data_IF_300496865101
#
_entry.id   IF_300496865101
#
_cell.length_a   1.000
_cell.length_b   1.000
_cell.length_c   1.000
_cell.angle_alpha   90.00
_cell.angle_beta   90.00
_cell.angle_gamma   90.00
#
_symmetry.space_group_name_H-M   'P 1'
#
loop_
_entity.id
_entity.type
_entity.pdbx_description
1 polymer ?
#
# COMPACT_ATOMS: atom_id res chain seq x y z
N UNK A 1 27.00 6.81 15.36
CA UNK A 1 25.77 6.01 15.59
C UNK A 1 26.34 5.83 17.42
N UNK A 2 25.37 6.36 18.22
CA UNK A 2 25.50 6.07 19.89
C UNK A 2 25.49 4.88 20.00
N UNK A 3 26.09 4.11 21.47
CA UNK A 3 25.73 2.96 22.13
C UNK A 3 24.39 2.19 22.45
N UNK A 4 23.52 3.25 22.60
CA UNK A 4 22.18 2.85 23.01
C UNK A 4 21.48 2.44 21.72
N UNK A 5 21.84 3.15 20.51
CA UNK A 5 21.20 3.23 19.57
C UNK A 5 21.84 1.63 18.94
N UNK A 6 23.10 1.65 18.95
CA UNK A 6 23.66 0.02 18.49
C UNK A 6 23.08 -1.33 19.45
N UNK A 7 22.79 -0.83 20.41
CA UNK A 7 22.22 -1.79 21.27
C UNK A 7 20.74 -2.24 20.57
N UNK A 8 19.87 -1.16 20.69
CA UNK A 8 18.28 -1.29 19.63
C UNK A 8 18.52 -1.59 18.33
N UNK A 9 19.29 -1.79 17.67
CA UNK A 9 20.20 -2.30 16.65
C UNK A 9 20.28 -3.87 17.03
N UNK A 10 20.80 -3.86 17.60
CA UNK A 10 21.55 -5.25 17.83
C UNK A 10 20.21 -6.69 18.40
N UNK A 11 19.56 -5.84 19.42
CA UNK A 11 18.10 -6.06 20.11
C UNK A 11 17.46 -6.95 18.49
N UNK A 12 17.00 -6.18 17.59
CA UNK A 12 16.68 -6.56 16.52
C UNK A 12 17.22 -8.17 15.67
N UNK A 13 18.89 -8.27 15.86
CA UNK A 13 19.83 -9.11 15.78
C UNK A 13 18.93 -10.18 16.10
N UNK A 14 18.98 -10.34 17.48
CA UNK A 14 18.94 -11.06 18.33
C UNK A 14 17.67 -12.10 17.96
N UNK A 15 16.30 -10.96 17.44
CA UNK A 15 15.14 -11.03 16.86
C UNK A 15 14.65 -11.60 15.48
N UNK A 16 16.11 -11.66 15.00
CA UNK A 16 15.54 -12.20 13.23
C UNK A 16 14.74 -13.55 13.04
N UNK A 17 15.15 -14.26 13.56
CA UNK A 17 14.79 -15.65 13.95
C UNK A 17 12.68 -15.69 14.03
N UNK A 18 12.22 -14.88 14.72
CA UNK A 18 10.65 -14.46 15.17
C UNK A 18 10.64 -13.68 14.09
N UNK A 19 11.28 -12.65 13.52
CA UNK A 19 10.59 -11.82 12.52
C UNK A 19 10.55 -12.43 11.22
N UNK A 20 11.56 -13.45 10.88
CA UNK A 20 11.44 -14.65 10.12
C UNK A 20 9.90 -15.54 9.95
N UNK A 21 9.77 -15.78 10.87
CA UNK A 21 8.77 -16.98 11.79
C UNK A 21 7.72 -16.26 11.66
N UNK A 22 7.34 -15.18 11.90
CA UNK A 22 5.96 -14.45 11.47
C UNK A 22 5.74 -13.72 10.20
N UNK A 23 7.07 -13.32 9.54
CA UNK A 23 6.99 -13.57 8.05
C UNK A 23 6.32 -14.71 7.17
N UNK A 24 7.09 -15.60 7.35
CA UNK A 24 6.60 -16.45 6.67
C UNK A 24 5.32 -17.45 7.13
N UNK A 25 5.03 -17.10 8.32
CA UNK A 25 3.55 -17.60 8.39
C UNK A 25 2.33 -16.98 8.23
N UNK A 26 2.91 -15.74 7.91
CA UNK A 26 1.17 -14.47 7.40
C UNK A 26 1.28 -14.80 6.10
N UNK A 27 3.22 -15.06 5.25
CA UNK A 27 2.97 -15.68 3.89
C UNK A 27 1.99 -17.03 3.28
N UNK A 28 2.41 -18.22 4.77
CA UNK A 28 1.33 -19.09 4.27
C UNK A 28 -0.04 -18.66 4.64
N UNK A 29 -0.61 -17.65 5.56
CA UNK A 29 -2.17 -17.63 5.54
C UNK A 29 -2.44 -17.08 4.32
N UNK A 30 -2.06 -15.86 3.69
CA UNK A 30 -2.54 -15.20 2.22
C UNK A 30 -3.20 -14.77 2.45
N UNK A 31 -4.06 -14.19 3.70
CA UNK A 31 -5.26 -13.86 3.69
C UNK A 31 -5.95 -12.29 3.08
N UNK A 32 -6.68 -12.55 2.40
CA UNK A 32 -7.24 -11.34 1.65
C UNK A 32 -7.63 -10.09 2.59
N UNK A 33 -7.79 -8.88 2.47
CA UNK A 33 -8.17 -7.45 2.63
C UNK A 33 -9.72 -7.74 3.54
N UNK A 34 -9.26 -7.35 4.32
CA UNK A 34 -10.11 -7.36 5.93
C UNK A 34 -10.62 -8.68 6.14
N UNK A 35 -9.83 -9.76 5.71
CA UNK A 35 -10.09 -10.98 6.24
C UNK A 35 -8.77 -11.59 7.08
N UNK A 36 -8.11 -11.03 7.22
CA UNK A 36 -6.44 -11.17 7.64
C UNK A 36 -6.46 -11.86 9.12
N UNK A 37 -7.61 -12.58 9.39
CA UNK A 37 -7.84 -12.85 11.12
C UNK A 37 -6.34 -13.55 11.45
N UNK A 38 -5.77 -14.50 11.03
CA UNK A 38 -4.91 -15.19 11.53
C UNK A 38 -3.52 -14.59 11.75
N UNK A 39 -3.23 -13.43 10.03
CA UNK A 39 -1.73 -12.51 10.12
C UNK A 39 -2.56 -11.54 11.67
N UNK A 40 -3.49 -10.83 11.85
CA UNK A 40 -3.50 -10.48 13.08
C UNK A 40 -3.58 -10.69 14.31
N UNK A 41 -4.02 -11.92 14.67
CA UNK A 41 -3.97 -12.66 15.84
C UNK A 41 -2.94 -13.14 15.84
N UNK A 42 -1.61 -13.22 15.37
CA UNK A 42 0.04 -13.74 15.34
C UNK A 42 0.50 -12.27 15.81
N UNK A 43 0.43 -11.20 14.84
CA UNK A 43 1.01 -9.82 15.68
C UNK A 43 0.87 -9.04 16.68
N UNK A 44 -0.74 -9.60 17.68
CA UNK A 44 -1.48 -9.23 18.41
C UNK A 44 -0.22 -9.79 19.53
N UNK A 45 -0.28 -11.80 19.52
CA UNK A 45 0.17 -12.51 20.15
C UNK A 45 1.67 -12.33 20.37
N UNK A 46 2.45 -11.91 19.62
CA UNK A 46 3.77 -11.52 19.65
C UNK A 46 4.05 -10.27 19.93
N UNK A 47 3.40 -9.09 19.96
CA UNK A 47 3.91 -8.50 20.54
C UNK A 47 3.06 -7.91 21.74
N UNK A 48 1.97 -8.75 22.44
CA UNK A 48 1.57 -8.78 24.03
C UNK A 48 2.34 -9.66 24.17
N UNK A 49 3.64 -10.82 23.77
CA UNK A 49 4.75 -11.25 24.01
C UNK A 49 6.07 -10.47 25.09
N UNK A 50 5.86 -9.54 23.67
CA UNK A 50 6.91 -8.27 23.73
C UNK A 50 6.58 -7.65 25.16
N UNK A 51 5.64 -7.05 25.33
CA UNK A 51 5.25 -6.20 26.30
C UNK A 51 4.34 -5.19 26.08
N UNK A 52 4.06 -5.22 24.82
CA UNK A 52 2.94 -4.13 23.91
C UNK A 52 1.57 -4.01 24.93
N UNK A 53 1.55 -3.12 25.00
CA UNK A 53 -0.01 -2.58 25.22
C UNK A 53 -0.61 -2.86 23.87
N UNK A 54 -1.39 -3.64 23.74
CA UNK A 54 -2.01 -4.09 21.90
C UNK A 54 -3.89 -3.43 22.33
N UNK A 55 -4.54 -2.65 21.77
CA UNK A 55 -6.24 -2.60 20.94
C UNK A 55 -6.24 -3.10 19.94
N UNK A 56 -7.25 -4.05 20.01
CA UNK A 56 -7.66 -4.73 18.80
C UNK A 56 -8.93 -4.04 18.26
N UNK A 57 -9.02 -4.02 17.14
CA UNK A 57 -10.76 -3.64 16.63
C UNK A 57 -10.28 -2.27 16.37
N UNK A 58 -9.47 -1.40 16.19
CA UNK A 58 -9.29 0.06 15.99
C UNK A 58 -10.35 0.48 14.93
N UNK A 59 -11.04 1.77 15.26
CA UNK A 59 -11.73 2.18 14.31
C UNK A 59 -12.61 1.67 13.46
N UNK A 60 -13.35 -0.09 14.37
CA UNK A 60 -14.25 -0.69 13.89
C UNK A 60 -13.74 -1.32 12.92
N UNK A 61 -12.53 -1.99 12.51
CA UNK A 61 -12.10 -2.51 11.85
C UNK A 61 -11.40 -4.07 12.50
N UNK A 62 -12.12 -5.34 12.46
CA UNK A 62 -11.78 -6.26 13.47
C UNK A 62 -10.48 -6.64 13.18
N UNK A 63 -9.70 -6.66 11.88
CA UNK A 63 -8.27 -7.62 11.50
C UNK A 63 -7.59 -6.13 11.77
N UNK A 64 -7.93 -5.07 12.05
CA UNK A 64 -7.39 -3.82 12.62
C UNK A 64 -6.25 -3.49 13.92
N UNK A 65 -5.19 -3.40 14.39
CA UNK A 65 -4.60 -2.99 15.66
C UNK A 65 -3.85 -2.25 16.00
N UNK A 66 -3.53 -1.62 16.96
CA UNK A 66 -2.55 -0.48 17.74
C UNK A 66 -2.02 -1.16 18.74
N UNK A 67 -0.14 -0.93 18.68
CA UNK A 67 0.65 -1.86 20.10
C UNK A 67 1.43 -0.63 20.34
N UNK A 68 1.44 -0.13 21.82
CA UNK A 68 1.36 0.83 22.28
C UNK A 68 3.11 0.66 23.02
N UNK A 69 4.04 1.47 23.16
CA UNK A 69 5.30 1.16 23.90
C UNK A 69 5.61 2.66 24.79
N UNK A 70 6.10 2.98 25.49
CA UNK A 70 6.98 4.33 26.36
C UNK A 70 5.86 5.14 26.83
N UNK A 71 5.64 6.47 27.02
CA UNK A 71 4.75 7.33 27.30
C UNK A 71 5.66 9.11 27.46
N UNK A 72 4.70 9.76 27.01
CA UNK A 72 4.75 10.94 26.94
C UNK A 72 5.85 11.29 24.80
N UNK A 73 6.02 12.45 25.23
CA UNK A 73 6.00 12.85 23.50
C UNK A 73 7.69 12.69 23.45
N UNK A 74 8.24 12.61 21.85
CA UNK A 74 7.74 12.58 20.54
C UNK A 74 6.97 11.22 20.46
N UNK A 75 5.59 11.25 19.58
CA UNK A 75 4.90 10.28 19.07
C UNK A 75 4.82 9.65 18.05
N UNK A 76 5.72 8.52 17.50
CA UNK A 76 5.89 8.00 16.30
C UNK A 76 5.50 6.68 16.00
N UNK A 77 4.51 7.14 14.87
CA UNK A 77 3.98 5.55 14.43
C UNK A 77 4.73 4.68 13.43
N UNK A 78 4.33 3.42 13.84
CA UNK A 78 4.76 2.47 12.30
C UNK A 78 3.81 1.64 11.80
N UNK A 79 3.57 1.82 10.42
CA UNK A 79 2.82 1.60 9.76
C UNK A 79 2.85 -0.13 9.17
N UNK A 80 2.35 -1.61 9.87
CA UNK A 80 2.30 -2.39 9.00
C UNK A 80 1.11 -3.08 8.54
N UNK A 81 1.71 -3.74 7.36
CA UNK A 81 0.40 -4.43 6.37
C UNK A 81 0.90 -5.67 5.81
N UNK A 82 -0.26 -6.47 5.98
CA UNK A 82 -0.08 -8.62 6.13
C UNK A 82 -1.50 -8.58 5.31
N UNK A 83 -2.12 -7.75 4.52
CA UNK A 83 -2.83 -8.72 3.41
C UNK A 83 -1.94 -9.15 2.16
N UNK A 84 -3.02 -9.68 1.69
CA UNK A 84 -2.62 -10.86 0.16
C UNK A 84 -3.12 -10.87 -0.71
N UNK A 85 -3.12 -10.69 -2.01
CA UNK A 85 -4.01 -10.86 -3.19
C UNK A 85 -4.65 -12.26 -3.89
N UNK A 86 -5.52 -11.81 -4.51
CA UNK A 86 -6.76 -13.19 -5.00
C UNK A 86 -4.99 -13.91 -6.22
N UNK A 87 -5.76 -14.86 -6.66
CA UNK A 87 -5.08 -15.29 -7.82
C UNK A 87 -3.42 -16.32 -7.59
N UNK A 88 -2.69 -15.84 -6.56
CA UNK A 88 -1.15 -15.20 -6.94
C UNK A 88 -0.48 -17.03 -6.21
N UNK A 89 -1.12 -17.52 -5.87
CA UNK A 89 -0.98 -18.94 -4.98
C UNK A 89 0.31 -19.25 -6.04
N UNK A 90 1.80 -19.52 -4.87
CA UNK A 90 2.80 -19.90 -5.77
C UNK A 90 3.77 -20.82 -4.72
N UNK A 91 4.88 -20.96 -5.13
CA UNK A 91 5.92 -22.36 -4.13
C UNK A 91 7.09 -20.83 -4.04
N UNK A 92 7.63 -20.83 -2.57
CA UNK A 92 8.71 -20.34 -2.26
C UNK A 92 10.07 -20.46 -2.95
N UNK A 93 10.57 -19.64 -3.46
CA UNK A 93 11.88 -20.25 -3.46
C UNK A 93 12.14 -20.68 -4.89
N UNK A 94 10.73 -20.69 -5.64
CA UNK A 94 10.53 -21.13 -7.43
C UNK A 94 11.39 -20.30 -8.46
N UNK A 95 11.86 -20.55 -9.49
CA UNK A 95 12.36 -19.98 -10.35
C UNK A 95 11.12 -20.36 -11.49
N UNK A 96 10.15 -21.02 -11.36
CA UNK A 96 8.98 -21.48 -12.02
C UNK A 96 7.68 -20.88 -11.40
N UNK A 97 6.77 -20.71 -12.72
CA UNK A 97 5.08 -20.98 -11.80
C UNK A 97 4.75 -22.48 -11.31
N UNK A 98 4.53 -22.39 -10.11
CA UNK A 98 4.04 -23.22 -9.43
C UNK A 98 2.84 -23.30 -8.20
N UNK A 99 1.55 -23.10 -8.77
CA UNK A 99 0.41 -22.93 -7.78
C UNK A 99 0.82 -24.09 -6.64
N UNK A 100 0.42 -23.56 -5.26
CA UNK A 100 0.18 -24.31 -4.41
C UNK A 100 -1.01 -24.57 -4.19
N UNK A 101 -2.00 -23.65 -4.52
CA UNK A 101 -3.50 -23.78 -4.27
C UNK A 101 -4.12 -23.31 -5.36
N UNK A 102 -4.52 -23.90 -6.12
CA UNK A 102 -5.25 -23.74 -7.55
C UNK A 102 -6.57 -22.66 -7.20
N UNK A 103 -6.02 -21.64 -7.80
CA UNK A 103 -6.80 -19.96 -7.60
C UNK A 103 -6.43 -19.15 -6.39
N UNK A 104 -6.11 -19.72 -5.34
CA UNK A 104 -5.41 -19.45 -4.14
C UNK A 104 -4.89 -18.30 -4.26
N UNK A 105 -4.58 -17.33 -3.01
CA UNK A 105 -4.51 -16.36 -3.28
C UNK A 105 -2.05 -16.11 -2.58
N UNK A 106 -1.95 -15.56 -2.70
CA UNK A 106 -0.44 -15.07 -2.34
C UNK A 106 0.25 -13.77 -1.56
N UNK A 107 1.08 -13.51 -1.42
CA UNK A 107 1.73 -12.31 -0.85
C UNK A 107 2.79 -11.80 -2.18
N UNK A 108 1.54 -11.01 -3.36
CA UNK A 108 2.53 -10.43 -4.68
C UNK A 108 3.00 -9.43 -4.46
N UNK A 109 2.72 -8.76 -3.23
CA UNK A 109 3.31 -7.25 -2.63
C UNK A 109 3.83 -7.21 -1.84
N UNK A 110 4.08 -8.53 -0.89
CA UNK A 110 5.09 -8.57 -0.27
C UNK A 110 4.64 -8.11 1.35
N UNK A 111 3.30 -7.71 1.42
CA UNK A 111 2.94 -6.99 2.68
C UNK A 111 3.19 -8.38 4.22
N UNK A 112 3.56 -9.56 4.00
CA UNK A 112 3.99 -10.39 4.91
C UNK A 112 5.47 -9.92 5.56
N UNK A 113 6.27 -9.44 4.42
CA UNK A 113 7.13 -8.71 5.24
C UNK A 113 7.74 -7.48 5.60
N UNK A 114 6.53 -6.70 5.09
CA UNK A 114 6.43 -5.31 5.57
C UNK A 114 5.83 -5.06 6.96
N UNK A 115 4.87 -5.91 7.23
CA UNK A 115 4.42 -5.69 8.64
C UNK A 115 5.17 -6.43 9.93
N UNK A 116 5.78 -7.63 9.29
CA UNK A 116 6.94 -8.15 10.10
C UNK A 116 7.86 -7.14 10.39
N UNK A 117 8.54 -6.41 9.33
CA UNK A 117 9.77 -5.42 9.25
C UNK A 117 9.71 -3.95 10.49
N UNK A 118 7.81 -3.54 10.50
CA UNK A 118 7.96 -2.42 11.21
C UNK A 118 7.87 -2.92 12.82
N UNK A 119 7.07 -4.34 12.88
CA UNK A 119 7.27 -4.94 14.06
C UNK A 119 8.53 -5.15 14.65
N UNK A 120 9.64 -5.78 14.03
CA UNK A 120 11.15 -5.33 14.21
C UNK A 120 11.54 -3.82 14.38
N UNK A 121 11.18 -3.23 13.81
CA UNK A 121 11.59 -1.91 14.24
C UNK A 121 10.89 -1.75 16.03
N UNK A 122 9.53 -1.93 16.19
CA UNK A 122 8.73 -1.61 17.11
C UNK A 122 9.80 -1.93 18.71
N UNK A 123 10.26 -3.25 17.85
CA UNK A 123 10.84 -4.28 19.24
C UNK A 123 12.27 -3.65 19.75
N UNK A 124 12.47 -3.18 18.41
CA UNK A 124 14.30 -2.43 18.60
C UNK A 124 13.99 -0.92 19.18
N UNK A 125 13.06 -0.47 19.21
CA UNK A 125 12.29 0.99 19.63
C UNK A 125 11.79 0.71 21.29
N UNK A 126 11.44 -0.37 21.59
CA UNK A 126 11.01 -0.52 23.03
C UNK A 126 12.44 -1.34 23.64
N UNK A 127 13.58 -1.97 23.27
CA UNK A 127 14.60 -1.89 23.65
C UNK A 127 15.39 -0.55 23.85
N UNK A 128 15.68 0.29 23.06
CA UNK A 128 16.19 1.45 23.33
C UNK A 128 15.12 2.41 24.40
N UNK A 129 13.75 2.62 24.59
CA UNK A 129 13.31 3.53 25.54
C UNK A 129 13.42 2.76 27.42
N UNK A 130 13.26 1.74 26.78
CA UNK A 130 13.79 0.74 28.26
C UNK A 130 14.84 0.91 29.02
N UNK A 131 15.94 0.87 27.93
CA UNK A 131 17.32 1.15 28.45
C UNK A 131 17.43 2.04 28.60
N UNK A 132 16.71 3.36 27.61
CA UNK A 132 17.53 4.93 28.21
C UNK A 132 16.76 5.24 29.08
N UNK A 133 15.67 4.95 29.11
CA UNK A 133 14.81 5.80 29.97
C UNK A 133 14.24 6.87 29.55
N UNK A 134 13.94 7.23 28.25
CA UNK A 134 13.91 8.55 27.56
C UNK A 134 12.12 8.60 27.54
N UNK A 135 12.16 9.60 27.60
CA UNK A 135 10.19 10.23 27.58
C UNK A 135 10.67 9.77 25.06
N UNK A 136 9.13 9.30 24.98
CA UNK A 136 8.46 9.52 23.71
C UNK A 136 7.76 7.53 24.04
N UNK A 137 6.59 7.76 23.26
CA UNK A 137 5.99 6.37 22.57
C UNK A 137 5.78 6.10 21.23
N UNK A 138 6.02 4.57 21.19
CA UNK A 138 6.04 4.22 19.77
C UNK A 138 4.42 3.55 19.61
N UNK A 139 3.89 3.59 18.44
CA UNK A 139 2.52 2.66 18.05
C UNK A 139 3.09 2.37 16.78
N UNK A 140 3.28 0.90 16.98
CA UNK A 140 2.81 -0.29 15.70
C UNK A 140 1.46 -0.11 15.53
N UNK A 141 1.12 0.38 14.32
CA UNK A 141 -0.09 -0.11 13.81
C UNK A 141 -0.51 -1.09 12.65
N UNK A 142 -1.86 -1.75 13.04
CA UNK A 142 -1.69 -3.00 12.33
C UNK A 142 -3.07 -2.43 11.40
N UNK A 143 -2.73 -2.34 10.06
CA UNK A 143 -3.07 -1.52 8.88
C UNK A 143 -3.61 -2.51 7.95
N UNK A 144 -5.06 -3.96 8.06
CA UNK A 144 -5.23 -4.45 7.02
C UNK A 144 -5.79 -3.67 5.87
N UNK A 145 -5.97 -4.82 4.80
CA UNK A 145 -7.06 -4.38 3.28
C UNK A 145 -5.86 -3.02 2.58
N UNK A 146 -4.74 -3.17 2.41
CA UNK A 146 -4.46 -1.91 1.87
C UNK A 146 -4.42 -2.02 0.22
N UNK A 147 -4.43 -3.47 -0.29
CA UNK A 147 -4.73 -3.25 -1.51
C UNK A 147 -6.57 -3.74 -2.21
N UNK A 148 -7.25 -3.32 -1.02
CA UNK A 148 -8.54 -3.80 -1.82
C UNK A 148 -9.77 -2.85 -1.36
N UNK A 149 -9.63 -2.10 0.89
CA UNK A 149 -9.97 -1.45 0.64
C UNK A 149 -9.37 -0.17 1.68
N UNK A 150 -8.20 0.11 1.38
CA UNK A 150 -7.41 0.93 2.27
C UNK A 150 -7.91 1.78 3.52
N UNK A 151 -7.80 0.38 4.49
CA UNK A 151 -8.22 0.65 5.90
C UNK A 151 -7.27 2.22 6.71
N UNK A 152 -5.80 2.52 5.90
CA UNK A 152 -5.71 3.86 6.68
C UNK A 152 -6.43 4.84 6.36
N UNK A 153 -7.21 5.13 5.06
CA UNK A 153 -8.28 6.34 4.65
C UNK A 153 -9.19 6.02 5.34
N UNK A 154 -9.87 5.38 5.93
CA UNK A 154 -10.74 5.01 6.98
C UNK A 154 -10.49 5.59 8.64
N UNK A 155 -8.91 5.07 8.49
CA UNK A 155 -8.96 5.25 9.94
C UNK A 155 -8.21 6.89 10.35
N UNK A 156 -7.98 7.31 8.58
CA UNK A 156 -7.81 8.88 8.51
C UNK A 156 -8.99 9.85 8.74
N UNK A 157 -9.90 9.03 7.96
CA UNK A 157 -11.42 9.85 8.42
C UNK A 157 -11.88 9.97 10.09
N UNK A 158 -11.62 9.01 10.77
CA UNK A 158 -11.54 8.66 12.04
C UNK A 158 -11.02 9.57 12.99
N UNK A 159 -9.48 10.52 12.17
CA UNK A 159 -8.62 11.22 12.92
C UNK A 159 -7.70 10.47 13.35
N UNK A 160 -7.20 9.19 13.08
CA UNK A 160 -6.59 8.45 14.11
C UNK A 160 -4.78 8.87 14.04
N UNK A 161 -4.65 9.42 12.81
CA UNK A 161 -3.24 10.27 12.56
C UNK A 161 -2.70 11.08 12.60
N UNK A 162 -3.48 12.16 13.64
CA UNK A 162 -3.32 13.70 14.03
C UNK A 162 -2.62 12.92 15.57
N UNK A 163 -3.35 12.04 16.18
CA UNK A 163 -2.24 11.98 17.17
C UNK A 163 -0.39 12.00 17.76
N UNK A 164 0.11 11.68 16.17
CA UNK A 164 1.06 11.53 15.68
C UNK A 164 2.29 12.59 15.30
N UNK A 165 3.29 12.77 15.97
CA UNK A 165 4.16 13.64 15.15
C UNK A 165 5.16 13.24 14.37
N UNK A 166 5.36 11.88 13.84
CA UNK A 166 5.94 11.69 12.39
C UNK A 166 5.05 9.51 12.57
N UNK A 167 4.94 9.31 11.49
CA UNK A 167 4.95 7.83 10.64
C UNK A 167 6.10 7.70 9.89
N UNK A 168 6.65 6.33 10.21
CA UNK A 168 7.90 6.15 9.48
C UNK A 168 7.22 4.30 8.80
N UNK A 169 7.16 4.01 7.54
CA UNK A 169 6.99 2.80 6.39
C UNK A 169 8.06 1.88 6.39
N UNK A 170 8.25 1.05 5.48
CA UNK A 170 9.04 0.81 4.71
C UNK A 170 7.96 -0.32 3.81
N UNK A 171 8.57 -0.54 2.32
CA UNK A 171 8.07 -1.75 1.35
C UNK A 171 9.13 -2.31 0.29
N UNK A 172 8.73 -3.41 0.59
CA UNK A 172 9.85 -4.44 0.04
C UNK A 172 9.62 -4.21 -1.67
N UNK A 173 11.24 -4.10 -2.09
CA UNK A 173 10.77 -3.96 -3.78
C UNK A 173 12.12 -4.69 -4.57
N UNK A 174 12.17 -4.35 -6.02
CA UNK A 174 13.13 -4.64 -6.45
C UNK A 174 14.52 -3.65 -6.15
N UNK A 175 14.42 -2.41 -5.64
CA UNK A 175 15.58 -0.89 -5.06
C UNK A 175 15.35 -0.55 -3.55
N UNK A 176 16.76 -0.61 -3.02
CA UNK A 176 16.92 -0.07 -1.82
C UNK A 176 17.06 1.52 -1.98
N UNK A 177 15.56 2.20 -1.39
CA UNK A 177 16.15 3.60 -1.48
C UNK A 177 14.87 4.28 -0.65
N UNK A 178 14.95 5.51 -0.23
CA UNK A 178 13.87 6.48 0.30
C UNK A 178 12.89 6.69 -0.95
N UNK A 179 11.76 6.02 -0.75
CA UNK A 179 10.54 7.04 -1.44
C UNK A 179 10.36 8.55 -1.74
N UNK A 180 9.88 9.24 -2.57
CA UNK A 180 9.69 10.72 -2.50
C UNK A 180 8.57 10.79 -3.31
N UNK A 181 8.08 12.43 -3.39
CA UNK A 181 7.23 12.57 -4.61
C UNK A 181 5.97 12.05 -4.15
N UNK A 182 4.89 12.05 -5.02
CA UNK A 182 3.60 11.83 -4.66
C UNK A 182 2.86 10.47 -6.02
N UNK A 183 1.79 10.04 -5.19
CA UNK A 183 1.44 8.79 -6.03
C UNK A 183 -0.41 9.23 -6.53
N UNK A 184 -1.10 8.48 -7.33
CA UNK A 184 -2.38 8.46 -7.59
C UNK A 184 -3.35 8.42 -6.14
N UNK A 185 -4.16 9.35 -6.39
CA UNK A 185 -5.83 9.64 -5.70
C UNK A 185 -6.57 8.38 -5.95
N UNK A 186 -7.12 7.61 -5.79
CA UNK A 186 -8.18 6.78 -6.30
C UNK A 186 -9.42 7.03 -5.73
N UNK A 187 -10.85 6.51 -6.61
CA UNK A 187 -11.80 6.00 -5.77
C UNK A 187 -12.57 5.00 -6.82
N UNK A 188 -13.15 4.06 -6.35
CA UNK A 188 -13.51 2.67 -6.06
C UNK A 188 -14.95 2.87 -6.41
N UNK A 189 -16.18 2.26 -7.46
CA UNK A 189 -17.11 2.41 -7.39
C UNK A 189 -17.97 1.47 -8.08
N UNK A 190 -18.85 0.76 -7.79
CA UNK A 190 -20.08 -0.26 -7.50
C UNK A 190 -21.39 0.53 -8.54
N UNK A 191 -21.56 0.15 -9.33
CA UNK A 191 -22.94 0.82 -10.04
C UNK A 191 -23.90 -0.27 -10.64
N UNK A 192 -24.67 -0.99 -9.62
CA UNK A 192 -25.82 -1.47 -10.28
C UNK A 192 -27.23 -1.37 -10.79
N UNK A 193 -27.67 -1.23 -12.15
CA UNK A 193 -28.74 -1.35 -12.33
C UNK A 193 -29.93 -1.84 -12.34
N UNK A 194 -31.16 -1.52 -12.11
CA UNK A 194 -32.22 -2.50 -11.72
C UNK A 194 -33.51 -2.14 -13.15
N UNK A 195 -33.70 -2.92 -14.12
CA UNK A 195 -34.51 -3.05 -14.65
C UNK A 195 -35.68 -3.50 -14.62
N UNK A 196 -36.58 -4.37 -15.84
CA UNK A 196 -37.73 -5.30 -16.23
C UNK A 196 -37.29 -6.25 -17.45
N UNK A 197 -37.14 -7.66 -16.55
CA UNK A 197 -37.05 -8.68 -17.49
C UNK A 197 -38.38 -8.85 -18.33
N UNK A 198 -38.21 -9.26 -19.92
CA UNK A 198 -38.72 -9.45 -20.89
C UNK A 198 -38.72 -10.30 -21.76
N UNK A 199 -39.47 -10.51 -22.42
CA UNK A 199 -38.65 -11.68 -23.66
C UNK A 199 -38.38 -10.92 -25.05
N UNK A 200 -37.29 -10.63 -25.25
CA UNK A 200 -37.12 -9.70 -26.43
C UNK A 200 -37.40 -9.20 -27.64
N UNK A 201 -38.10 -10.26 -28.16
CA UNK A 201 -38.74 -10.58 -29.38
C UNK A 201 -40.13 -10.26 -29.39
N UNK A 202 -40.67 -10.76 -28.30
CA UNK A 202 -42.55 -10.97 -27.98
C UNK A 202 -42.70 -10.02 -27.39
N UNK A 203 -41.97 -9.02 -26.51
CA UNK A 203 -43.02 -8.17 -25.68
C UNK A 203 -41.44 -7.36 -25.10
N UNK A 204 -40.89 -6.68 -26.07
CA UNK A 204 -39.77 -5.82 -25.72
C UNK A 204 -39.81 -4.37 -25.27
N UNK A 205 -41.13 -3.75 -25.29
CA UNK A 205 -42.06 -2.73 -25.10
C UNK A 205 -41.75 -3.05 -23.25
N UNK A 206 -41.90 -4.16 -22.65
CA UNK A 206 -42.35 -4.40 -21.20
C UNK A 206 -41.28 -4.67 -20.70
N UNK A 207 -39.85 -4.41 -21.29
CA UNK A 207 -38.34 -4.71 -20.51
C UNK A 207 -37.70 -3.41 -20.10
N UNK A 208 -37.05 -3.28 -19.54
CA UNK A 208 -36.59 -2.28 -19.29
C UNK A 208 -34.67 -3.06 -19.39
N UNK A 209 -33.88 -2.77 -19.70
CA UNK A 209 -32.40 -2.88 -19.66
C UNK A 209 -31.50 -2.68 -18.81
N UNK A 210 -30.95 -3.31 -17.89
CA UNK A 210 -30.24 -2.96 -17.00
C UNK A 210 -28.97 -3.09 -17.91
N UNK A 211 -28.56 -3.73 -18.37
CA UNK A 211 -27.41 -3.79 -19.17
C UNK A 211 -27.14 -2.30 -20.25
N UNK A 212 -27.99 -2.22 -21.12
CA UNK A 212 -28.29 -0.98 -21.62
C UNK A 212 -27.94 0.44 -21.02
N UNK A 213 -28.18 0.22 -19.82
CA UNK A 213 -28.21 1.43 -19.02
C UNK A 213 -26.55 1.33 -18.53
N UNK A 214 -25.62 -0.05 -17.84
CA UNK A 214 -24.52 0.06 -17.82
C UNK A 214 -23.31 0.66 -19.66
N UNK A 215 -24.10 -0.15 -20.84
CA UNK A 215 -23.43 0.82 -21.91
C UNK A 215 -23.79 2.03 -22.11
N UNK A 216 -24.62 2.50 -21.60
CA UNK A 216 -24.97 3.94 -22.24
C UNK A 216 -23.79 4.76 -20.86
N UNK A 217 -23.73 4.01 -19.78
CA UNK A 217 -23.12 4.68 -19.01
C UNK A 217 -21.60 4.80 -19.51
N UNK A 218 -20.97 3.30 -19.83
CA UNK A 218 -19.83 3.50 -20.54
C UNK A 218 -19.33 4.68 -21.41
N UNK A 219 -20.41 4.25 -22.86
CA UNK A 219 -20.39 5.70 -23.52
C UNK A 219 -20.14 6.57 -23.05
N UNK A 220 -21.09 6.92 -22.19
CA UNK A 220 -20.73 8.71 -21.63
C UNK A 220 -19.71 8.74 -20.90
N UNK A 221 -19.53 7.77 -20.09
CA UNK A 221 -17.97 8.36 -19.73
C UNK A 221 -16.49 8.80 -20.88
N UNK A 222 -16.97 8.17 -22.22
CA UNK A 222 -16.35 7.93 -23.14
C UNK A 222 -15.91 9.81 -23.38
N UNK A 223 -16.67 10.38 -23.46
CA UNK A 223 -17.21 11.42 -23.77
C UNK A 223 -16.77 12.32 -22.59
N UNK A 224 -16.96 12.08 -21.24
CA UNK A 224 -16.38 12.69 -20.07
C UNK A 224 -14.49 12.67 -20.31
N UNK A 225 -14.13 12.00 -21.16
CA UNK A 225 -12.82 11.65 -21.09
C UNK A 225 -12.03 12.97 -21.60
N UNK A 226 -12.68 13.54 -23.22
CA UNK A 226 -12.59 15.09 -23.50
C UNK A 226 -12.45 16.33 -22.31
N UNK A 227 -13.10 15.90 -21.53
CA UNK A 227 -13.31 17.25 -20.44
C UNK A 227 -12.98 16.62 -18.85
N UNK A 228 -12.02 15.86 -18.88
CA UNK A 228 -11.21 15.90 -17.53
C UNK A 228 -9.66 16.43 -17.42
N UNK A 229 -9.11 16.31 -15.98
CA UNK A 229 -7.72 16.47 -15.87
C UNK A 229 -6.87 15.48 -16.68
N UNK A 230 -6.15 16.19 -17.25
CA UNK A 230 -5.00 15.46 -18.55
C UNK A 230 -4.39 14.35 -17.60
N UNK A 231 -4.31 14.13 -16.16
CA UNK A 231 -3.47 13.35 -15.40
C UNK A 231 -4.38 12.10 -14.95
N UNK A 232 -5.97 12.28 -15.01
CA UNK A 232 -6.63 11.47 -14.68
C UNK A 232 -7.06 10.61 -15.67
N UNK A 233 -7.27 9.08 -14.72
CA UNK A 233 -7.50 7.53 -15.44
C UNK A 233 -8.93 7.40 -14.94
N UNK A 234 -10.04 6.82 -16.10
CA UNK A 234 -11.17 6.36 -15.54
C UNK A 234 -11.29 4.82 -16.13
N UNK A 235 -11.32 3.85 -15.21
CA UNK A 235 -11.33 2.52 -15.54
C UNK A 235 -12.28 1.79 -15.48
N UNK A 236 -13.18 1.16 -16.05
CA UNK A 236 -14.17 -0.28 -15.67
C UNK A 236 -14.18 -1.14 -15.99
N UNK A 237 -14.90 -2.39 -15.40
CA UNK A 237 -14.82 -3.86 -15.47
C UNK A 237 -16.27 -3.97 -15.25
N UNK A 238 -16.99 -4.90 -16.06
CA UNK A 238 -18.32 -5.33 -16.32
C UNK A 238 -18.40 -6.36 -14.70
N UNK A 239 -19.09 -6.08 -14.04
CA UNK A 239 -19.35 -7.92 -12.77
C UNK A 239 -20.30 -8.20 -13.07
N UNK A 240 -21.72 -8.46 -13.96
CA UNK A 240 -22.68 -8.70 -14.45
C UNK A 240 -23.14 -8.06 -15.30
N UNK A 241 -23.13 -8.85 -16.39
CA UNK A 241 -24.12 -8.40 -17.78
C UNK A 241 -25.29 -8.82 -17.78
N UNK A 242 -26.41 -9.50 -16.57
CA UNK A 242 -27.68 -9.80 -16.93
C UNK A 242 -27.72 -11.23 -16.99
N UNK A 243 -26.64 -11.99 -16.96
CA UNK A 243 -26.95 -13.33 -17.74
C UNK A 243 -26.52 -13.48 -18.94
N UNK A 244 -26.80 -14.68 -20.24
CA UNK A 244 -25.72 -15.32 -20.81
C UNK A 244 -27.40 -14.89 -22.28
N UNK A 245 -28.41 -15.25 -21.75
CA UNK A 245 -29.33 -15.58 -22.70
C UNK A 245 -29.85 -14.20 -23.38
N UNK A 246 -29.65 -14.24 -24.90
CA UNK A 246 -29.90 -12.91 -25.59
C UNK A 246 -31.17 -12.12 -25.89
N UNK A 247 -32.20 -13.49 -25.63
CA UNK A 247 -33.61 -13.25 -25.75
C UNK A 247 -33.98 -12.90 -24.82
N UNK A 248 -33.78 -11.77 -23.30
CA UNK A 248 -34.26 -11.77 -21.96
C UNK A 248 -33.42 -10.54 -22.40
N UNK A 249 -34.29 -9.69 -21.92
CA UNK A 249 -33.80 -8.19 -21.21
C UNK A 249 -33.68 -8.29 -19.95
N UNK A 250 -32.68 -7.71 -19.83
CA UNK A 250 -31.80 -7.90 -18.41
C UNK A 250 -32.04 -7.17 -17.65
N UNK A 251 -32.58 -7.35 -16.11
CA UNK A 251 -33.11 -7.15 -15.25
C UNK A 251 -32.39 -6.40 -14.01
N UNK A 252 -31.30 -6.93 -14.19
CA UNK A 252 -29.83 -6.10 -13.09
C UNK A 252 -28.79 -6.53 -13.99
N UNK A 253 -27.97 -5.26 -14.22
CA UNK A 253 -26.45 -5.14 -14.44
C UNK A 253 -25.52 -4.47 -14.02
N UNK A 254 -24.45 -5.11 -13.58
CA UNK A 254 -23.25 -3.93 -12.62
C UNK A 254 -22.11 -4.07 -13.56
N UNK A 255 -21.41 -2.70 -13.24
CA UNK A 255 -20.31 -2.54 -13.25
C UNK A 255 -19.82 -1.60 -12.34
N UNK A 256 -17.97 -2.14 -12.51
CA UNK A 256 -17.11 -1.50 -10.83
C UNK A 256 -16.20 0.03 -11.58
N UNK A 257 -16.50 0.81 -11.27
CA UNK A 257 -15.60 2.19 -12.11
C UNK A 257 -13.78 2.19 -10.46
N UNK A 258 -13.20 2.63 -11.33
CA UNK A 258 -11.83 3.09 -10.67
C UNK A 258 -11.92 4.54 -11.62
N UNK A 259 -11.30 5.67 -10.57
CA UNK A 259 -11.04 6.56 -11.07
C UNK A 259 -9.96 7.40 -10.39
N UNK A 260 -8.96 7.44 -10.96
CA UNK A 260 -7.68 8.15 -10.60
C UNK A 260 -7.29 9.54 -10.80
N UNK A 261 -6.45 10.72 -10.16
CA UNK A 261 -6.00 11.95 -10.16
C UNK A 261 -4.98 11.72 -9.52
N UNK A 262 -3.84 13.02 -10.18
CA UNK A 262 -2.79 13.20 -9.29
C UNK A 262 -3.34 13.93 -7.96
N UNK A 263 -4.21 13.93 -7.42
CA UNK A 263 -5.07 15.04 -6.00
C UNK A 263 -6.32 14.34 -5.95
N UNK A 264 -6.32 14.39 -4.57
CA UNK A 264 -7.35 13.54 -4.31
C UNK A 264 -9.00 14.52 -4.34
N UNK A 265 -8.74 15.80 -3.98
CA UNK A 265 -9.34 16.70 -4.53
C UNK A 265 -10.01 16.49 -6.20
N UNK A 266 -9.49 16.62 -6.85
CA UNK A 266 -9.89 16.51 -8.26
C UNK A 266 -10.56 14.93 -8.80
N UNK A 267 -10.03 14.16 -8.22
CA UNK A 267 -10.37 12.67 -8.13
C UNK A 267 -11.88 12.86 -7.56
N UNK A 268 -11.79 12.81 -6.20
CA UNK A 268 -13.22 13.29 -5.87
C UNK A 268 -14.79 13.69 -6.68
N UNK A 269 -13.83 15.49 -7.57
CA UNK A 269 -14.33 16.07 -8.55
C UNK A 269 -15.02 15.16 -9.20
N UNK A 270 -14.26 14.44 -10.24
CA UNK A 270 -14.51 13.89 -11.14
C UNK A 270 -15.37 12.28 -11.05
N UNK A 271 -15.23 11.83 -9.63
CA UNK A 271 -16.24 11.01 -9.18
C UNK A 271 -17.99 11.43 -9.18
N UNK A 272 -17.86 12.74 -9.03
CA UNK A 272 -19.02 13.65 -9.05
C UNK A 272 -19.59 13.28 -10.02
N UNK A 273 -18.88 13.86 -11.19
CA UNK A 273 -19.12 13.81 -12.79
C UNK A 273 -19.66 12.46 -13.11
N UNK A 274 -19.02 11.26 -12.97
CA UNK A 274 -18.90 9.85 -13.46
C UNK A 274 -20.21 9.64 -12.95
N UNK A 275 -20.62 9.88 -11.62
CA UNK A 275 -22.55 9.99 -10.53
C UNK A 275 -23.17 10.39 -11.51
N UNK A 276 -23.12 11.29 -12.08
CA UNK A 276 -24.68 11.96 -13.01
C UNK A 276 -24.24 11.35 -13.98
N UNK A 277 -23.59 10.86 -14.84
CA UNK A 277 -23.59 9.95 -16.54
C UNK A 277 -24.11 8.66 -15.84
N UNK A 278 -23.94 7.74 -14.33
CA UNK A 278 -24.72 6.92 -14.03
C UNK A 278 -26.34 7.64 -13.77
N UNK A 279 -26.77 8.59 -13.31
CA UNK A 279 -28.06 8.93 -13.35
C UNK A 279 -28.51 9.12 -14.68
N UNK A 280 -27.94 9.66 -15.53
CA UNK A 280 -28.15 10.00 -16.91
C UNK A 280 -28.68 8.99 -17.74
N UNK A 281 -27.77 7.63 -17.14
CA UNK A 281 -28.27 6.22 -17.79
C UNK A 281 -29.14 5.65 -17.41
N UNK A 282 -29.57 5.55 -16.00
CA UNK A 282 -30.59 5.19 -15.72
C UNK A 282 -31.99 5.87 -16.27
N UNK A 283 -31.97 7.60 -16.58
CA UNK A 283 -33.07 8.31 -16.75
C UNK A 283 -33.50 8.34 -18.09
N UNK A 284 -32.26 7.33 -19.48
CA UNK A 284 -32.32 7.14 -20.62
C UNK A 284 -32.74 5.57 -20.67
N UNK A 285 -32.89 4.89 -19.79
CA UNK A 285 -33.19 3.83 -19.71
C UNK A 285 -34.90 3.21 -19.02
N UNK A 286 -35.11 3.88 -18.03
CA UNK A 286 -36.34 3.91 -17.64
C UNK A 286 -36.17 2.73 -16.38
N UNK A 287 -34.52 3.04 -15.92
CA UNK A 287 -34.11 1.80 -14.79
C UNK A 287 -33.75 2.37 -13.22
N UNK A 288 -33.78 2.03 -12.25
CA UNK A 288 -33.23 2.16 -11.08
C UNK A 288 -31.53 1.34 -10.99
N UNK A 289 -30.83 2.94 -10.32
CA UNK A 289 -29.49 2.74 -10.27
C UNK A 289 -29.18 2.57 -8.28
N UNK A 290 -28.24 1.39 -7.86
CA UNK A 290 -27.70 1.40 -6.56
C UNK A 290 -25.99 1.97 -7.10
N UNK A 291 -25.47 2.55 -6.07
CA UNK A 291 -24.28 2.73 -5.70
C UNK A 291 -23.59 2.40 -4.59
N UNK A 292 -22.24 1.65 -4.84
CA UNK A 292 -21.69 0.76 -3.38
C UNK A 292 -20.41 1.37 -3.70
N UNK A 293 -20.02 2.06 -2.23
CA UNK A 293 -18.70 2.24 -2.48
C UNK A 293 -17.77 1.35 -2.58
N UNK A 294 -16.76 1.20 -2.91
CA UNK A 294 -15.61 -0.19 -2.84
C UNK A 294 -14.09 0.49 -1.54
N UNK A 295 -13.66 1.83 -2.23
CA UNK A 295 -12.70 2.20 -1.60
C UNK A 295 -12.31 3.48 -2.15
N UNK A 296 -11.33 4.15 -1.41
CA UNK A 296 -10.87 6.05 -1.81
C UNK A 296 -10.16 5.98 -1.10
N UNK A 297 -8.46 6.55 -1.45
CA UNK A 297 -7.68 6.61 -0.83
C UNK A 297 -6.96 7.91 -1.44
N UNK A 298 -6.08 8.82 -0.66
CA UNK A 298 -5.88 10.04 -1.19
C UNK A 298 -4.22 9.94 -2.00
N UNK A 299 -3.51 11.01 -2.44
CA UNK A 299 -2.46 11.25 -2.92
C UNK A 299 -1.38 11.25 -1.81
N UNK A 300 -0.43 11.14 -1.90
CA UNK A 300 0.86 10.94 -0.97
C UNK A 300 1.45 12.86 -0.55
N UNK A 301 1.42 12.79 0.12
CA UNK A 301 2.36 14.04 0.31
C UNK A 301 3.75 13.41 1.13
N UNK A 302 4.83 13.76 0.54
CA UNK A 302 6.07 13.73 0.80
C UNK A 302 6.59 14.61 1.61
N UNK A 303 7.39 14.47 2.64
CA UNK A 303 8.44 15.37 3.25
C UNK A 303 9.73 15.00 3.75
N UNK A 304 10.46 15.71 2.43
CA UNK A 304 11.92 15.57 2.54
C UNK A 304 12.96 15.32 3.69
N UNK A 305 12.29 16.60 4.69
CA UNK A 305 13.23 16.45 6.17
C UNK A 305 13.52 15.43 6.67
N UNK A 306 11.89 14.77 6.93
CA UNK A 306 11.81 13.30 7.06
C UNK A 306 12.04 11.72 6.08
N UNK A 307 12.41 12.36 5.09
CA UNK A 307 13.60 11.47 3.99
C UNK A 307 14.45 11.51 4.50
N UNK A 308 14.96 12.44 4.60
CA UNK A 308 16.52 12.65 4.89
C UNK A 308 16.88 12.09 6.25
N UNK A 309 16.25 11.88 7.03
CA UNK A 309 16.67 11.52 7.98
C UNK A 309 16.15 9.78 8.09
N UNK A 310 15.74 9.02 7.15
CA UNK A 310 16.01 7.98 6.44
C UNK A 310 17.22 7.65 6.28
N UNK A 311 17.26 8.34 4.78
CA UNK A 311 18.56 8.43 3.61
C UNK A 311 19.57 8.23 4.62
N UNK A 312 19.69 9.19 5.65
CA UNK A 312 21.29 8.99 6.47
C UNK A 312 21.70 7.89 7.50
N UNK A 313 20.27 7.61 8.31
CA UNK A 313 20.84 6.15 8.32
C UNK A 313 19.92 4.79 8.01
N UNK A 314 19.76 5.36 6.70
CA UNK A 314 20.00 3.79 5.88
C UNK A 314 21.50 3.75 4.76
N UNK A 315 22.02 5.03 4.28
CA UNK A 315 23.48 5.12 3.91
C UNK A 315 24.58 4.80 4.81
N UNK A 316 24.02 5.08 6.32
CA UNK A 316 24.85 4.46 7.73
C UNK A 316 25.05 3.27 7.69
N UNK A 317 23.63 2.50 7.54
CA UNK A 317 23.75 0.55 7.74
C UNK A 317 23.92 0.18 6.35
N UNK A 318 23.79 0.75 4.98
CA UNK A 318 24.23 0.20 4.01
C UNK A 318 23.01 -1.04 3.62
N UNK A 319 23.31 -1.61 2.66
CA UNK A 319 22.39 -2.67 2.21
C UNK A 319 22.64 -4.13 2.71
N UNK A 320 21.20 -5.33 3.13
CA UNK A 320 21.97 -6.22 3.25
C UNK A 320 22.19 -6.63 2.01
N UNK A 321 23.87 -7.55 2.62
CA UNK A 321 24.52 -8.15 1.88
C UNK A 321 23.64 -9.49 0.88
N UNK A 322 23.89 -9.55 -0.31
CA UNK A 322 23.46 -10.52 -1.26
C UNK A 322 24.64 -11.56 -1.24
N UNK A 323 24.23 -13.37 -1.64
CA UNK A 323 25.41 -13.74 -1.44
C UNK A 323 25.44 -14.67 -3.06
N UNK A 324 26.20 -15.44 -3.52
CA UNK A 324 25.85 -15.56 -4.88
C UNK A 324 24.98 -16.83 -4.98
N UNK A 325 24.47 -17.19 -4.51
CA UNK A 325 23.59 -18.29 -4.46
C UNK A 325 22.38 -17.39 -4.69
N UNK A 326 21.87 -16.20 -3.73
CA UNK A 326 20.96 -15.21 -4.05
C UNK A 326 21.01 -14.56 -5.16
N UNK A 327 22.34 -13.90 -5.77
CA UNK A 327 22.00 -13.57 -6.89
C UNK A 327 22.03 -14.45 -8.25
N UNK A 328 21.89 -15.75 -8.19
CA UNK A 328 21.94 -17.07 -9.07
C UNK A 328 20.39 -17.21 -9.43
N UNK A 329 19.73 -17.13 -7.68
CA UNK A 329 18.05 -17.06 -8.09
C UNK A 329 17.31 -15.81 -8.26
N UNK A 330 18.14 -14.61 -8.41
CA UNK A 330 17.55 -13.48 -8.80
C UNK A 330 17.58 -13.22 -10.50
N UNK A 331 18.57 -13.89 -10.98
CA UNK A 331 19.15 -13.81 -12.08
C UNK A 331 18.06 -14.85 -12.99
N UNK A 332 18.28 -16.19 -12.53
CA UNK A 332 17.58 -17.10 -12.88
C UNK A 332 15.30 -16.64 -13.08
N UNK A 333 15.41 -16.10 -12.38
CA UNK A 333 13.70 -15.27 -11.81
C UNK A 333 13.90 -14.41 -12.82
N UNK A 334 14.45 -13.39 -13.00
CA UNK A 334 14.91 -12.24 -13.83
C UNK A 334 14.65 -13.02 -15.95
N UNK A 335 14.77 -13.94 -16.08
CA UNK A 335 14.92 -14.41 -17.00
C UNK A 335 13.47 -15.29 -17.66
N UNK A 336 12.18 -15.03 -16.40
CA UNK A 336 10.92 -15.63 -16.70
C UNK A 336 10.16 -14.13 -17.22
N UNK A 337 10.41 -12.86 -17.24
CA UNK A 337 9.90 -11.78 -17.38
C UNK A 337 10.58 -11.40 -18.51
N UNK A 338 9.60 -10.20 -18.86
CA UNK A 338 10.53 -9.14 -19.76
C UNK A 338 10.97 -7.80 -18.88
N UNK A 339 12.03 -7.05 -18.87
CA UNK A 339 12.28 -6.35 -17.89
C UNK A 339 11.64 -5.19 -18.90
N UNK A 340 12.27 -3.49 -17.84
CA UNK A 340 11.74 -2.45 -18.61
C UNK A 340 13.28 -2.22 -19.16
N UNK A 341 13.61 -1.21 -19.90
CA UNK A 341 14.88 -0.54 -20.42
C UNK A 341 14.73 0.89 -19.87
N UNK A 342 14.52 1.05 -18.30
CA UNK A 342 14.48 2.23 -17.62
C UNK A 342 15.21 2.34 -16.64
N UNK A 343 16.42 2.67 -15.92
CA UNK A 343 16.86 2.53 -14.80
C UNK A 343 15.54 2.26 -13.75
N UNK A 344 15.13 1.45 -12.61
CA UNK A 344 14.41 1.70 -11.69
C UNK A 344 14.73 2.68 -10.62
N UNK A 345 13.96 3.32 -9.66
CA UNK A 345 14.58 3.59 -8.61
C UNK A 345 13.50 5.19 -8.69
N UNK A 346 13.03 6.11 -8.01
CA UNK A 346 12.19 7.30 -7.52
C UNK A 346 13.28 8.49 -8.36
N UNK A 347 12.60 9.07 -9.12
CA UNK A 347 12.86 10.14 -10.07
C UNK A 347 13.73 9.69 -11.14
N UNK A 348 14.05 8.98 -11.36
CA UNK A 348 14.55 8.73 -12.66
C UNK A 348 14.18 9.27 -14.18
N UNK A 349 13.11 8.85 -14.13
CA UNK A 349 11.62 9.93 -15.16
C UNK A 349 11.72 10.92 -14.95
N UNK A 350 12.07 12.04 -14.25
CA UNK A 350 12.03 12.94 -14.41
C UNK A 350 13.37 13.82 -14.39
N UNK A 351 14.68 13.29 -14.24
CA UNK A 351 15.65 14.06 -14.06
C UNK A 351 16.87 12.81 -14.99
N UNK A 352 16.90 13.40 -16.19
CA UNK A 352 18.21 12.13 -16.72
C UNK A 352 19.20 12.06 -16.21
N UNK A 353 20.21 13.11 -15.78
CA UNK A 353 21.27 12.72 -15.05
C UNK A 353 21.30 12.11 -13.92
N UNK A 354 20.42 12.00 -12.93
CA UNK A 354 19.99 11.10 -12.18
C UNK A 354 19.86 9.44 -12.60
N UNK A 355 18.82 9.18 -13.22
CA UNK A 355 18.41 8.02 -14.80
C UNK A 355 20.26 7.55 -14.88
N UNK A 356 21.16 8.29 -15.46
CA UNK A 356 22.25 7.77 -15.39
C UNK A 356 23.02 7.15 -15.15
N UNK A 357 23.14 7.94 -13.08
CA UNK A 357 23.79 7.77 -12.11
C UNK A 357 23.35 6.23 -11.94
N UNK A 358 21.65 5.93 -12.11
CA UNK A 358 21.24 4.94 -11.36
C UNK A 358 22.14 3.82 -12.09
N UNK A 359 21.51 4.08 -13.48
CA UNK A 359 21.92 3.33 -14.47
C UNK A 359 23.62 2.49 -14.30
N UNK A 360 24.08 3.47 -14.56
CA UNK A 360 25.66 3.06 -13.93
C UNK A 360 25.66 2.14 -12.87
N UNK A 361 24.97 2.60 -11.91
CA UNK A 361 25.30 1.24 -10.57
C UNK A 361 25.04 0.07 -10.89
N UNK A 362 23.48 -0.14 -11.83
CA UNK A 362 23.04 -1.15 -11.99
C UNK A 362 23.84 -2.41 -12.55
N UNK A 363 24.23 -3.43 -12.11
CA UNK A 363 25.14 -4.20 -12.71
C UNK A 363 25.10 -5.45 -13.10
N UNK A 364 23.64 -5.76 -12.45
CA UNK A 364 23.27 -7.48 -12.30
C UNK A 364 21.89 -7.08 -12.39
N UNK A 365 21.11 -8.35 -11.98
CA UNK A 365 19.33 -8.82 -12.17
C UNK A 365 18.56 -8.14 -10.39
N UNK A 366 19.88 -7.77 -9.79
CA UNK A 366 19.88 -7.57 -8.02
C UNK A 366 19.97 -6.33 -7.85
N UNK A 367 19.36 -4.99 -7.56
CA UNK A 367 20.07 -3.97 -7.06
C UNK A 367 20.50 -3.89 -5.99
N UNK A 368 21.79 -4.32 -5.46
CA UNK A 368 22.35 -4.65 -3.97
C UNK A 368 23.28 -3.63 -3.87
N UNK A 369 22.70 -2.52 -4.02
CA UNK A 369 23.08 -1.01 -3.27
C UNK A 369 21.97 -0.05 -2.94
N UNK A 370 22.28 0.71 -2.65
CA UNK A 370 21.30 2.25 -1.93
C UNK A 370 21.24 2.81 -3.04
N UNK A 371 19.77 3.68 -3.64
CA UNK A 371 19.68 4.42 -4.34
C UNK A 371 20.09 5.83 -3.69
N UNK A 372 20.65 6.65 -4.92
CA UNK A 372 21.46 7.97 -4.07
C UNK A 372 19.83 8.88 -3.97
N UNK A 373 19.75 9.87 -2.74
CA UNK A 373 18.85 10.33 -2.17
C UNK A 373 17.99 11.49 -3.69
N UNK A 374 17.21 10.95 -3.72
CA UNK A 374 16.53 11.84 -4.58
C UNK A 374 15.25 12.59 -3.72
N UNK A 375 15.33 13.96 -4.47
CA UNK A 375 13.99 14.92 -3.61
C UNK A 375 13.70 15.94 -4.64
N UNK A 376 13.61 15.86 -5.68
CA UNK A 376 13.10 16.51 -6.91
C UNK A 376 11.95 16.18 -7.56
N UNK A 377 10.86 16.80 -8.52
CA UNK A 377 9.67 16.08 -8.75
C UNK A 377 9.63 14.95 -9.24
N UNK A 378 8.63 13.91 -8.18
CA UNK A 378 8.84 12.67 -8.51
C UNK A 378 7.34 12.38 -8.44
N UNK A 379 6.53 11.38 -8.94
CA UNK A 379 5.59 10.96 -9.24
C UNK A 379 5.22 9.06 -9.55
N UNK A 380 4.89 7.99 -8.46
CA UNK A 380 4.45 7.16 -8.84
C UNK A 380 3.10 7.13 -9.72
N UNK A 381 2.79 6.39 -10.22
CA UNK A 381 1.31 5.94 -10.48
C UNK A 381 0.50 4.94 -10.39
N UNK A 382 1.12 4.51 -9.29
CA UNK A 382 0.43 3.69 -8.22
C UNK A 382 -0.06 4.74 -7.43
N UNK A 383 -1.14 3.99 -6.71
CA UNK A 383 -2.16 4.34 -5.25
C UNK A 383 -2.02 3.38 -4.13
N UNK A 384 -1.47 4.36 -2.95
CA UNK A 384 -1.54 4.18 -2.03
C UNK A 384 -2.09 4.46 -0.58
N UNK A 385 -3.15 3.80 0.02
CA UNK A 385 -3.77 3.98 1.29
C UNK A 385 -2.47 5.40 2.47
N UNK A 386 -1.56 5.25 2.45
CA UNK A 386 -0.20 5.86 3.18
C UNK A 386 -0.12 6.93 2.84
N UNK A 387 -0.77 7.55 1.36
CA UNK A 387 -1.40 9.44 1.35
C UNK A 387 -2.34 9.59 2.52
N UNK A 388 -3.24 9.09 2.72
CA UNK A 388 -4.34 9.48 3.46
C UNK A 388 -3.67 9.65 5.47
N UNK A 389 -2.47 9.35 5.54
CA UNK A 389 -1.22 9.01 7.28
C UNK A 389 -0.87 10.66 6.39
N UNK A 390 0.18 10.60 5.65
CA UNK A 390 0.81 11.63 5.00
C UNK A 390 -0.23 13.12 5.12
N UNK A 391 -1.37 12.92 5.13
CA UNK A 391 -2.20 14.51 5.13
C UNK A 391 -2.62 14.79 6.37
N UNK A 392 -2.15 13.83 7.74
CA UNK A 392 -2.51 14.01 8.80
C UNK A 392 -1.11 13.73 9.95
N UNK A 393 -0.28 13.43 9.10
CA UNK A 393 0.93 13.72 10.04
C UNK A 393 2.54 13.27 9.19
N UNK A 394 3.43 13.97 9.21
CA UNK A 394 4.78 14.00 8.59
C UNK A 394 4.91 12.53 8.65
N UNK A 395 5.21 11.86 7.16
CA UNK A 395 5.12 10.59 6.81
C UNK A 395 6.24 10.19 5.77
N UNK A 396 7.27 9.06 6.30
CA UNK A 396 8.15 8.79 5.07
C UNK A 396 8.29 7.20 4.78
N UNK A 397 8.55 7.18 3.89
CA UNK A 397 8.99 5.94 3.10
C UNK A 397 10.22 5.05 2.85
N UNK A 398 10.66 3.98 3.23
CA UNK A 398 11.88 3.36 2.41
C UNK A 398 11.07 2.05 1.35
N UNK A 399 11.92 1.97 0.59
CA UNK A 399 12.32 0.19 0.03
C UNK A 399 13.58 0.11 0.70
N UNK A 400 13.17 -1.52 0.63
CA UNK A 400 14.58 -2.08 0.55
C UNK A 400 14.30 -3.78 -0.68
N UNK A 401 15.36 -3.41 -1.48
CA UNK A 401 15.20 -4.60 -2.09
C UNK A 401 15.55 -6.07 -1.89
N UNK A 402 14.31 -7.08 -2.06
CA UNK A 402 13.94 -8.40 -1.97
C UNK A 402 13.85 -8.88 -3.50
N UNK A 403 13.73 -8.28 -4.54
CA UNK A 403 12.79 -8.63 -5.73
C UNK A 403 14.12 -8.60 -6.83
N UNK A 404 14.19 -8.99 -7.91
CA UNK A 404 15.27 -8.84 -9.04
C UNK A 404 14.26 -7.48 -9.96
N UNK A 405 15.36 -6.94 -10.56
CA UNK A 405 15.09 -5.67 -10.99
C UNK A 405 13.82 -6.00 -12.26
N UNK A 406 13.35 -4.71 -12.14
CA UNK A 406 11.85 -4.38 -13.05
C UNK A 406 10.85 -5.57 -13.13
N UNK A 407 11.04 -6.54 -11.70
CA UNK A 407 10.33 -7.48 -11.97
C UNK A 407 8.83 -7.17 -11.85
N UNK A 408 7.75 -8.06 -12.26
CA UNK A 408 6.04 -7.50 -12.36
C UNK A 408 5.77 -7.10 -11.00
N UNK A 409 5.04 -6.43 -10.31
CA UNK A 409 4.29 -5.95 -9.41
C UNK A 409 3.13 -7.11 -9.50
N UNK A 410 2.56 -7.61 -8.34
CA UNK A 410 1.31 -7.93 -8.43
C UNK A 410 1.67 -9.64 -9.39
N UNK A 411 3.15 -10.75 -9.06
CA UNK A 411 3.03 -11.32 -10.48
C UNK A 411 3.50 -12.72 -9.20
N UNK A 412 3.57 -13.85 -9.66
CA UNK A 412 3.92 -15.28 -9.21
C UNK A 412 5.31 -15.12 -8.66
N UNK A 413 6.47 -14.37 -9.50
CA UNK A 413 7.85 -14.12 -9.13
C UNK A 413 7.63 -13.34 -7.45
N UNK A 414 7.02 -12.17 -7.74
CA UNK A 414 7.03 -11.50 -6.56
C UNK A 414 6.83 -12.21 -5.03
N UNK A 415 5.74 -13.31 -5.30
CA UNK A 415 5.55 -14.40 -4.27
C UNK A 415 6.73 -15.30 -4.06
N UNK A 416 6.84 -15.73 -5.11
CA UNK A 416 8.29 -16.29 -4.69
C UNK A 416 9.87 -16.00 -4.13
N UNK A 417 9.71 -14.75 -3.97
CA UNK A 417 10.81 -13.78 -3.68
C UNK A 417 10.50 -13.66 -2.26
N UNK A 418 8.89 -13.48 -1.34
CA UNK A 418 8.74 -13.21 -0.26
C UNK A 418 8.91 -13.87 1.00
N UNK A 419 9.50 -15.37 0.64
CA UNK A 419 9.68 -16.59 1.93
C UNK A 419 10.98 -16.97 1.55
N UNK A 420 12.37 -16.05 1.23
CA UNK A 420 13.59 -16.65 0.74
C UNK A 420 14.73 -16.15 2.31
N UNK A 421 15.70 -16.00 1.86
CA UNK A 421 16.74 -16.30 3.18
C UNK A 421 16.96 -14.51 2.73
N UNK A 422 17.01 -14.09 0.93
CA UNK A 422 16.69 -12.50 0.92
C UNK A 422 15.94 -11.87 1.83
N UNK A 423 14.80 -12.15 1.50
CA UNK A 423 13.60 -11.40 2.39
C UNK A 423 13.38 -11.38 3.45
N UNK A 424 14.26 -12.08 4.48
CA UNK A 424 14.14 -12.49 5.63
C UNK A 424 15.03 -11.11 6.11
N UNK A 425 16.35 -11.08 5.25
CA UNK A 425 17.60 -10.32 5.59
C UNK A 425 17.01 -8.90 5.19
N UNK A 426 16.19 -8.81 4.24
CA UNK A 426 16.12 -7.19 3.81
C UNK A 426 14.79 -6.83 5.24
N UNK A 427 13.66 -7.79 5.41
CA UNK A 427 12.66 -7.32 6.75
C UNK A 427 13.66 -6.77 8.12
N UNK A 428 14.55 -7.68 8.06
CA UNK A 428 15.32 -7.34 9.35
C UNK A 428 15.66 -6.11 9.13
N UNK A 429 16.90 -5.69 8.12
CA UNK A 429 17.11 -4.48 7.88
C UNK A 429 16.43 -3.39 7.71
N UNK A 430 15.09 -3.46 7.30
CA UNK A 430 13.96 -2.18 7.19
C UNK A 430 13.64 -1.68 8.43
N UNK A 431 14.00 -3.12 9.00
CA UNK A 431 13.36 -2.84 10.65
C UNK A 431 14.63 -1.89 11.59
N UNK A 432 15.68 -2.34 11.03
CA UNK A 432 16.60 -1.50 11.82
C UNK A 432 16.86 -0.38 10.97
N UNK A 433 16.81 0.08 9.58
CA UNK A 433 16.70 1.77 9.47
C UNK A 433 15.77 2.29 10.18
N UNK A 434 14.19 1.92 9.79
CA UNK A 434 13.32 2.26 10.81
C UNK A 434 13.03 2.99 12.48
N UNK A 435 13.76 1.72 12.77
CA UNK A 435 14.18 2.10 14.14
C UNK A 435 15.62 3.20 14.33
N UNK A 436 16.42 2.82 13.47
CA UNK A 436 17.45 4.11 13.84
C UNK A 436 17.29 5.47 13.22
N UNK A 437 16.29 5.60 12.46
CA UNK A 437 15.87 7.04 12.02
C UNK A 437 14.55 7.61 13.35
N UNK A 438 13.78 6.43 13.88
CA UNK A 438 13.06 6.92 14.83
C UNK A 438 13.66 7.49 16.42
N UNK A 439 15.30 6.69 16.23
CA UNK A 439 15.52 7.25 17.39
C UNK A 439 15.90 8.20 17.45
N UNK A 440 16.84 8.66 15.88
CA UNK A 440 17.05 10.03 16.00
C UNK A 440 15.77 11.53 16.29
N UNK A 441 14.90 10.95 15.42
CA UNK A 441 13.82 12.14 15.72
C UNK A 441 13.56 11.89 16.90
N UNK A 442 13.54 10.78 18.21
CA UNK A 442 13.79 10.65 19.81
C UNK A 442 14.40 11.94 20.12
N UNK A 443 15.75 11.54 19.65
CA UNK A 443 16.95 12.61 20.33
C UNK A 443 17.13 13.66 19.70
N UNK A 444 16.98 14.33 18.57
CA UNK A 444 17.22 15.74 17.94
C UNK A 444 15.69 15.82 17.78
N UNK A 445 14.98 17.10 18.55
CA UNK A 445 14.11 18.04 18.10
C UNK A 445 14.39 18.53 17.01
N UNK A 446 14.93 19.14 17.03
CA UNK A 446 15.22 20.12 15.57
C UNK A 446 14.89 19.07 13.96
N UNK A 447 15.57 17.86 14.05
CA UNK A 447 14.53 17.22 12.84
C UNK A 447 13.37 16.75 12.84
N UNK A 448 12.50 16.26 13.81
CA UNK A 448 11.37 16.65 14.33
C UNK A 448 10.34 17.87 13.52
N UNK A 449 10.78 18.96 14.37
CA UNK A 449 10.25 20.26 14.06
C UNK A 449 10.75 20.78 12.75
N UNK A 450 11.86 20.65 12.13
CA UNK A 450 11.78 20.61 10.52
C UNK A 450 10.67 19.51 9.81
N UNK A 451 10.48 18.55 10.05
CA UNK A 451 9.66 17.84 9.72
C UNK A 451 8.21 18.09 9.74
N UNK A 452 7.61 18.59 10.91
CA UNK A 452 6.62 19.12 10.70
C UNK A 452 6.18 20.43 10.38
N UNK A 453 7.17 21.11 10.01
CA UNK A 453 7.20 22.50 9.52
C UNK A 453 7.21 22.37 7.65
N UNK A 454 7.43 21.51 7.42
CA UNK A 454 7.81 21.14 5.95
C UNK A 454 5.96 20.69 5.74
N UNK A 455 5.53 20.06 6.46
CA UNK A 455 4.21 18.64 6.44
C UNK A 455 3.27 20.19 6.73
N UNK A 456 2.95 21.23 7.68
CA UNK A 456 2.13 22.16 7.18
C UNK A 456 2.36 23.03 6.22
N UNK A 457 3.02 22.84 5.59
CA UNK A 457 3.47 23.91 4.51
C UNK A 457 2.43 23.19 3.37
N UNK A 458 2.75 21.80 3.10
CA UNK A 458 2.84 21.22 1.85
C UNK A 458 1.17 20.33 1.96
N UNK A 459 0.45 20.45 3.16
CA UNK A 459 -0.90 20.69 4.09
C UNK A 459 -2.11 21.39 4.59
N UNK A 460 -1.34 22.92 4.04
CA UNK A 460 -1.26 24.55 3.86
C UNK A 460 -3.28 24.29 3.06
N UNK A 461 -3.81 23.23 2.30
CA UNK A 461 -4.78 23.18 1.86
C UNK A 461 -5.95 22.24 2.22
N UNK A 462 -5.44 21.70 3.09
CA UNK A 462 -6.04 20.90 4.02
C UNK A 462 -6.02 19.61 3.74
N UNK A 463 -7.28 18.61 4.54
CA UNK A 463 -7.20 17.15 4.17
C UNK A 463 -8.96 17.39 3.60
N UNK A 464 -8.99 16.47 2.48
CA UNK A 464 -10.49 15.95 2.87
C UNK A 464 -10.29 14.42 2.15
N UNK A 465 -11.06 13.47 3.31
CA UNK A 465 -11.15 11.99 3.41
C UNK A 465 -12.08 11.81 2.26
N UNK A 466 -11.69 10.95 1.34
CA UNK A 466 -12.35 10.67 0.11
C UNK A 466 -13.40 9.58 0.61
N UNK A 467 -13.29 8.74 1.91
CA UNK A 467 -14.07 7.76 2.35
C UNK A 467 -15.87 8.25 2.97
N UNK A 468 -16.21 8.11 2.43
CA UNK A 468 -17.97 8.74 2.56
C UNK A 468 -18.15 8.48 3.98
N UNK A 469 -19.05 8.96 4.79
CA UNK A 469 -19.04 9.27 6.32
C UNK A 469 -19.65 7.85 6.60
N UNK A 470 -20.84 7.63 5.95
CA UNK A 470 -21.07 6.00 5.84
C UNK A 470 -20.93 4.75 5.50
N UNK A 471 -19.91 5.31 4.58
CA UNK A 471 -19.05 3.99 4.50
C UNK A 471 -18.53 2.87 5.80
N UNK A 472 -18.58 1.67 5.15
CA UNK A 472 -18.16 0.78 6.43
C UNK A 472 -16.97 -0.05 5.76
N UNK A 473 -15.84 -0.43 6.39
CA UNK A 473 -14.73 -1.04 5.72
C UNK A 473 -15.42 -2.42 6.29
N UNK A 474 -15.31 -3.04 5.12
CA UNK A 474 -15.99 -4.97 4.87
C UNK A 474 -14.95 -5.73 3.58
N UNK A 475 -14.69 -6.77 4.07
CA UNK A 475 -14.32 -7.61 2.53
C UNK A 475 -14.76 -6.89 1.62
N UNK A 476 -14.47 -7.15 0.07
CA UNK A 476 -15.06 -7.12 -0.70
C UNK A 476 -15.56 -8.44 -1.14
N UNK A 477 -16.67 -8.05 -1.25
CA UNK A 477 -17.92 -9.51 -1.85
C UNK A 477 -17.52 -8.54 -3.20
N UNK A 478 -16.87 -9.52 -4.51
CA UNK A 478 -16.65 -9.28 -6.05
C UNK A 478 -17.47 -10.33 -6.70
#
# INVERSE_FOLDING_TARGET
>A
MNDAKKAALAAIDEKKELVAEVADAIWGYAELSMQEVKSAALFVKVLKAEGFQVEEGICGIPTAFSASFGSGGPVIGLLAEYDALSGLSQAAGSTAYHELVKGGSGHGCGHNLLGAGAMAAAIGLKHYLTQTGKSGTIILYGCPGEEGVASKAYMAREGLWYGLDAALTWHPGDSSEVTTGSTNSCIQMIYTFHGLASQASTAPERGRSALDAVELMNVGVQFLREHMPRDARVHYSILDAGGVSPNVVQHQASVLYMIRSNFVKDCMALHQRVDKIAQGAALMTDTTIERRFVDGLSDTVCNHALEKVLYDNFSQLGVPPCTAEEHAFMEALSATYEGRDVPGGVGAENDPAFAEKVKAMQTGHFNDFLMPLYQGPAFNAGSTDVGDVSYQCPTAQIHVAVWPNHVPCHSWQVVSCNKTPMAHKATVHAGKVLCAAAIDLLEQPALLEAAKAEFRQRTAGGYTCPIPPDAVPAPHEL
#
